data_IF_122515696344
#
_entry.id   IF_122515696344
#
_cell.length_a   1.000
_cell.length_b   1.000
_cell.length_c   1.000
_cell.angle_alpha   90.00
_cell.angle_beta   90.00
_cell.angle_gamma   90.00
#
_symmetry.space_group_name_H-M   'P 1'
#
loop_
_entity.id
_entity.type
_entity.pdbx_description
1 polymer ?
#
# COMPACT_ATOMS: atom_id res chain seq x y z
N UNK A 1 -20.14 -21.08 25.85
CA UNK A 1 -19.88 -21.22 24.83
C UNK A 1 -18.40 -21.41 24.27
N UNK A 2 -18.17 -22.37 23.79
CA UNK A 2 -16.57 -22.18 23.32
C UNK A 2 -16.00 -21.15 22.40
N UNK A 3 -15.41 -20.48 22.33
CA UNK A 3 -15.14 -19.52 21.62
C UNK A 3 -14.38 -20.14 20.28
N UNK A 4 -14.60 -20.83 19.15
CA UNK A 4 -14.16 -21.58 18.36
C UNK A 4 -13.18 -20.55 17.88
N UNK A 5 -11.67 -20.49 17.70
CA UNK A 5 -10.75 -19.96 17.61
C UNK A 5 -10.72 -20.49 16.25
N UNK A 6 -11.14 -19.35 15.29
CA UNK A 6 -11.01 -19.24 13.75
C UNK A 6 -9.27 -19.45 13.26
N UNK A 7 -8.50 -20.56 13.31
CA UNK A 7 -7.46 -20.73 12.64
C UNK A 7 -7.79 -19.90 11.23
N UNK A 8 -7.18 -18.57 11.51
CA UNK A 8 -7.11 -18.05 10.21
C UNK A 8 -6.01 -18.67 9.03
N UNK A 9 -6.82 -19.43 8.04
CA UNK A 9 -6.32 -19.94 7.00
C UNK A 9 -4.86 -19.18 6.35
N UNK A 10 -3.60 -18.93 6.23
CA UNK A 10 -2.81 -18.42 5.71
C UNK A 10 -2.72 -18.20 4.14
N UNK A 11 -2.96 -17.15 3.81
CA UNK A 11 -3.59 -16.97 2.24
C UNK A 11 -2.16 -17.67 1.62
N UNK A 12 -2.59 -18.41 0.69
CA UNK A 12 -1.05 -18.95 -0.53
C UNK A 12 -1.36 -18.28 -1.93
N UNK A 13 -0.52 -17.17 -2.03
CA UNK A 13 -0.69 -16.85 -3.69
C UNK A 13 0.28 -16.99 -4.32
N UNK A 14 0.40 -16.62 -5.69
CA UNK A 14 0.92 -16.61 -6.94
C UNK A 14 1.13 -15.12 -7.29
N UNK A 15 2.59 -14.98 -7.24
CA UNK A 15 3.00 -13.24 -7.77
C UNK A 15 2.77 -13.33 -9.61
N UNK A 16 2.24 -12.31 -9.71
CA UNK A 16 2.48 -12.10 -11.40
C UNK A 16 2.97 -10.94 -11.91
N UNK A 17 3.89 -11.15 -12.71
CA UNK A 17 4.62 -9.80 -13.57
C UNK A 17 4.61 -10.00 -14.52
N UNK A 18 4.84 -8.61 -15.07
CA UNK A 18 4.93 -8.54 -16.54
C UNK A 18 6.52 -7.64 -16.69
N UNK A 19 7.22 -8.06 -17.85
CA UNK A 19 8.44 -7.46 -17.92
C UNK A 19 8.32 -7.00 -19.20
N UNK A 20 8.87 -5.42 -19.50
CA UNK A 20 8.29 -5.18 -20.22
C UNK A 20 9.14 -4.75 -21.50
N UNK A 21 10.19 -4.84 -20.72
CA UNK A 21 12.16 -4.62 -22.21
C UNK A 21 12.97 -5.67 -21.73
N UNK A 22 14.25 -6.00 -22.48
CA UNK A 22 14.76 -6.42 -22.24
C UNK A 22 16.28 -5.62 -21.20
N UNK A 23 16.67 -5.97 -19.95
CA UNK A 23 16.86 -5.41 -18.72
C UNK A 23 15.96 -4.47 -17.79
N UNK A 24 14.96 -4.48 -18.07
CA UNK A 24 13.81 -4.46 -17.19
C UNK A 24 14.02 -5.15 -15.71
N UNK A 25 14.18 -4.45 -14.38
CA UNK A 25 14.39 -5.11 -13.45
C UNK A 25 12.92 -5.88 -12.92
N UNK A 26 12.04 -6.49 -13.68
CA UNK A 26 10.99 -6.92 -12.98
C UNK A 26 11.07 -8.45 -12.14
N UNK A 27 12.18 -9.36 -12.26
CA UNK A 27 12.64 -9.85 -11.61
C UNK A 27 13.09 -9.82 -9.97
N UNK A 28 13.72 -8.45 -10.23
CA UNK A 28 13.55 -7.66 -8.61
C UNK A 28 12.64 -7.20 -8.27
N UNK A 29 11.84 -6.80 -8.71
CA UNK A 29 10.63 -6.11 -8.90
C UNK A 29 9.53 -6.80 -8.06
N UNK A 30 9.43 -8.44 -8.56
CA UNK A 30 8.64 -9.33 -8.25
C UNK A 30 9.49 -10.01 -7.12
N UNK A 31 11.05 -10.07 -6.83
CA UNK A 31 11.49 -10.67 -5.31
C UNK A 31 11.30 -9.60 -3.98
N UNK A 32 10.95 -8.10 -4.42
CA UNK A 32 10.05 -7.03 -3.72
C UNK A 32 9.06 -7.31 -3.06
N UNK A 33 8.24 -7.96 -4.61
CA UNK A 33 6.48 -7.93 -4.09
C UNK A 33 6.51 -8.95 -3.00
N UNK A 34 7.06 -10.37 -3.38
CA UNK A 34 7.37 -11.83 -2.21
C UNK A 34 7.46 -11.24 -0.82
N UNK A 35 8.77 -10.39 -0.65
CA UNK A 35 8.81 -9.66 0.89
C UNK A 35 7.70 -8.98 1.31
N UNK A 36 6.65 -8.30 0.50
CA UNK A 36 5.86 -7.55 0.89
C UNK A 36 4.43 -8.60 0.92
N UNK A 37 4.60 -9.52 0.33
CA UNK A 37 3.48 -10.54 0.62
C UNK A 37 3.68 -11.38 1.83
N UNK A 38 4.78 -11.33 2.02
CA UNK A 38 5.21 -11.92 3.51
C UNK A 38 5.30 -11.16 4.20
N UNK A 39 5.31 -10.20 4.62
CA UNK A 39 5.27 -8.86 5.02
C UNK A 39 4.05 -8.93 5.75
N UNK A 40 2.85 -9.30 4.68
CA UNK A 40 1.18 -8.85 5.09
C UNK A 40 1.13 -10.45 5.74
N UNK A 41 1.88 -11.28 5.64
CA UNK A 41 1.32 -12.45 6.74
C UNK A 41 0.55 -13.48 5.51
N UNK A 42 1.04 -13.14 4.39
CA UNK A 42 1.15 -14.81 2.92
C UNK A 42 1.82 -15.10 3.13
N UNK A 43 1.58 -16.14 2.13
CA UNK A 43 2.61 -17.36 1.85
C UNK A 43 2.95 -17.24 0.40
N UNK A 44 3.70 -17.26 -0.43
CA UNK A 44 4.00 -17.04 -1.96
C UNK A 44 4.17 -18.60 -2.22
N UNK A 45 3.64 -19.30 -3.10
CA UNK A 45 3.70 -20.78 -3.41
C UNK A 45 4.11 -21.26 -5.18
N UNK A 46 4.46 -19.54 -5.86
CA UNK A 46 4.70 -19.54 -7.02
C UNK A 46 5.27 -18.00 -7.55
N UNK A 47 5.54 -18.01 -8.71
CA UNK A 47 5.97 -16.82 -9.63
C UNK A 47 5.89 -16.72 -11.05
N UNK A 48 4.90 -16.22 -11.57
CA UNK A 48 5.03 -16.21 -13.04
C UNK A 48 5.32 -15.32 -13.71
N UNK A 49 6.52 -14.88 -14.67
CA UNK A 49 6.51 -13.38 -15.54
C UNK A 49 6.64 -13.64 -16.95
N UNK A 50 6.19 -12.81 -17.45
CA UNK A 50 5.25 -12.88 -18.82
C UNK A 50 6.65 -11.21 -19.19
N UNK A 51 7.40 -11.68 -20.16
CA UNK A 51 7.84 -10.55 -21.41
C UNK A 51 7.05 -10.35 -22.30
N UNK A 52 6.40 -9.00 -22.42
CA UNK A 52 5.90 -8.52 -23.14
C UNK A 52 6.34 -6.81 -23.09
N UNK A 53 6.01 -6.25 -24.84
CA UNK A 53 6.26 -4.64 -24.76
C UNK A 53 5.17 -3.89 -24.26
N UNK A 54 4.04 -4.43 -24.40
CA UNK A 54 2.86 -3.93 -23.51
C UNK A 54 2.03 -4.55 -22.75
N UNK A 55 1.53 -4.27 -21.44
CA UNK A 55 0.83 -4.79 -20.10
C UNK A 55 -0.65 -5.13 -21.48
N UNK A 56 -1.08 -6.39 -21.47
CA UNK A 56 -2.47 -6.29 -21.81
C UNK A 56 -3.61 -5.57 -20.84
N UNK A 57 -4.50 -4.97 -22.15
CA UNK A 57 -5.10 -3.76 -21.45
C UNK A 57 -6.20 -4.24 -20.89
N UNK A 58 -6.70 -5.98 -21.13
CA UNK A 58 -8.10 -6.48 -20.20
C UNK A 58 -7.90 -7.35 -18.94
N UNK A 59 -6.70 -8.44 -19.35
CA UNK A 59 -6.26 -9.16 -18.35
C UNK A 59 -4.60 -9.23 -17.82
N UNK A 60 -4.24 -7.97 -17.65
CA UNK A 60 -2.65 -7.43 -17.38
C UNK A 60 -1.82 -8.83 -18.45
N UNK A 61 -1.69 -9.94 -18.39
CA UNK A 61 -1.03 -10.97 -18.79
C UNK A 61 -1.51 -11.27 -20.11
N UNK A 62 -1.38 -11.95 -21.60
CA UNK A 62 -1.91 -12.57 -22.38
C UNK A 62 -2.14 -13.66 -21.88
N UNK A 63 -3.65 -14.08 -22.88
CA UNK A 63 -4.09 -15.02 -22.60
C UNK A 63 -3.97 -16.33 -22.40
N UNK A 64 -2.95 -16.56 -22.95
CA UNK A 64 -2.60 -18.22 -22.84
C UNK A 64 -1.57 -18.05 -21.68
N UNK A 65 -1.07 -17.02 -20.89
CA UNK A 65 -0.42 -16.75 -19.49
C UNK A 65 -2.07 -16.99 -18.11
N UNK A 66 -2.98 -16.48 -18.86
CA UNK A 66 -4.11 -16.78 -18.13
C UNK A 66 -4.46 -18.23 -17.92
N UNK A 67 -4.27 -18.72 -19.03
CA UNK A 67 -4.35 -20.47 -18.56
C UNK A 67 -3.27 -21.14 -17.77
N UNK A 68 -1.83 -20.72 -17.83
CA UNK A 68 -1.24 -21.31 -17.13
C UNK A 68 -1.36 -20.31 -15.73
N UNK A 69 -1.52 -19.63 -15.72
CA UNK A 69 -1.75 -18.97 -13.94
C UNK A 69 -3.00 -20.21 -13.37
N UNK A 70 -4.12 -20.85 -14.11
CA UNK A 70 -5.09 -21.37 -13.91
C UNK A 70 -4.98 -22.92 -13.49
N UNK A 71 -4.02 -23.35 -14.58
CA UNK A 71 -3.21 -24.70 -14.11
C UNK A 71 -2.50 -24.34 -12.86
N UNK A 72 -1.23 -23.68 -12.23
CA UNK A 72 -0.29 -23.41 -11.73
C UNK A 72 -1.35 -23.25 -10.38
N UNK A 73 -2.51 -22.41 -10.25
CA UNK A 73 -3.42 -22.45 -8.93
C UNK A 73 -3.76 -23.76 -8.74
N UNK A 74 -4.38 -24.38 -9.56
CA UNK A 74 -4.51 -26.21 -8.70
C UNK A 74 -3.66 -26.86 -8.94
N UNK A 75 -2.51 -26.78 -9.28
CA UNK A 75 -1.05 -27.50 -9.27
C UNK A 75 -0.71 -26.94 -7.29
N UNK A 76 -0.78 -25.90 -7.10
CA UNK A 76 0.24 -25.26 -6.00
C UNK A 76 -0.69 -25.39 -4.94
N UNK A 77 -2.64 -25.00 -5.35
CA UNK A 77 -3.61 -24.89 -4.12
C UNK A 77 -3.76 -23.54 -3.74
N UNK A 78 -3.10 -22.58 -4.66
CA UNK A 78 -3.05 -21.30 -4.58
C UNK A 78 -4.16 -21.07 -4.21
N UNK A 79 -4.96 -19.70 -3.36
CA UNK A 79 -6.18 -19.07 -2.69
C UNK A 79 -6.19 -17.69 -3.55
N UNK A 80 -5.34 -17.04 -3.93
CA UNK A 80 -5.16 -15.86 -4.62
C UNK A 80 -3.81 -15.88 -5.89
N UNK A 81 -3.89 -14.59 -6.22
CA UNK A 81 -2.92 -14.53 -7.03
C UNK A 81 -2.37 -13.04 -6.67
N UNK A 82 -1.47 -12.08 -6.65
CA UNK A 82 -0.79 -10.63 -6.40
C UNK A 82 -0.13 -10.29 -7.83
N UNK A 83 -0.65 -9.25 -8.34
CA UNK A 83 0.05 -9.00 -9.84
C UNK A 83 0.97 -7.53 -9.03
N UNK A 84 2.00 -7.50 -9.86
CA UNK A 84 3.39 -6.66 -9.47
C UNK A 84 2.89 -5.10 -9.69
N UNK A 85 2.38 -4.86 -11.06
CA UNK A 85 1.45 -3.48 -10.88
C UNK A 85 0.17 -3.00 -10.35
N UNK A 86 -0.12 -1.53 -10.43
CA UNK A 86 -1.83 -1.51 -10.37
C UNK A 86 -2.95 -1.81 -11.22
N UNK A 87 -3.52 -2.70 -11.11
CA UNK A 87 -4.44 -2.96 -11.82
C UNK A 87 -5.43 -2.16 -12.22
N UNK A 88 -5.88 -2.01 -13.26
CA UNK A 88 -7.21 -1.77 -13.73
C UNK A 88 -8.46 -1.97 -13.33
N UNK A 89 -9.69 -1.48 -12.99
CA UNK A 89 -11.18 -2.09 -12.42
C UNK A 89 -11.25 -3.22 -13.42
N UNK A 90 -11.45 -2.63 -15.28
CA UNK A 90 -11.05 -4.04 -15.91
C UNK A 90 -10.42 -5.25 -15.48
N UNK A 91 -8.84 -5.56 -15.30
CA UNK A 91 -7.91 -6.03 -15.92
C UNK A 91 -8.93 -6.71 -14.08
N UNK A 92 -8.91 -6.30 -13.17
CA UNK A 92 -9.16 -7.03 -11.90
C UNK A 92 -10.30 -7.71 -11.96
N UNK A 93 -11.36 -7.39 -12.46
CA UNK A 93 -12.75 -8.01 -12.58
C UNK A 93 -12.57 -9.58 -13.58
N UNK A 94 -11.91 -9.25 -15.16
CA UNK A 94 -11.62 -10.45 -16.07
C UNK A 94 -10.40 -11.57 -15.61
N UNK A 95 -9.80 -11.02 -14.58
CA UNK A 95 -8.95 -11.88 -14.11
C UNK A 95 -9.56 -12.50 -12.63
N UNK A 96 -10.49 -11.78 -12.34
CA UNK A 96 -11.52 -12.80 -11.24
C UNK A 96 -12.10 -14.08 -11.75
N UNK A 97 -13.03 -13.31 -13.20
CA UNK A 97 -13.96 -13.83 -13.56
C UNK A 97 -12.98 -14.98 -14.22
N UNK A 98 -11.95 -14.98 -15.00
CA UNK A 98 -10.89 -16.39 -15.46
C UNK A 98 -10.57 -17.54 -14.40
N UNK A 99 -10.31 -16.82 -13.73
CA UNK A 99 -9.18 -17.46 -12.66
C UNK A 99 -9.99 -18.01 -11.33
N UNK A 100 -11.30 -17.20 -11.44
CA UNK A 100 -12.43 -17.66 -9.84
C UNK A 100 -11.66 -17.94 -8.65
N UNK A 101 -10.66 -17.28 -8.57
CA UNK A 101 -9.80 -16.64 -7.39
C UNK A 101 -9.52 -15.55 -6.87
N UNK A 102 -9.53 -15.10 -5.64
CA UNK A 102 -8.68 -13.54 -5.28
C UNK A 102 -7.96 -13.08 -5.86
N UNK A 103 -7.80 -11.74 -6.14
CA UNK A 103 -6.83 -10.94 -7.70
C UNK A 103 -6.53 -9.88 -6.98
N UNK A 104 -5.20 -9.84 -6.14
CA UNK A 104 -4.76 -8.63 -5.85
C UNK A 104 -3.61 -7.56 -6.39
N UNK A 105 -3.38 -6.84 -5.74
CA UNK A 105 -2.22 -6.00 -6.56
C UNK A 105 -1.49 -5.45 -5.46
N UNK A 106 -0.20 -4.98 -6.36
CA UNK A 106 1.35 -4.46 -5.40
C UNK A 106 0.49 -3.49 -4.29
N UNK A 107 -0.63 -2.46 -4.93
CA UNK A 107 -1.43 -1.79 -3.87
C UNK A 107 -1.98 -1.85 -2.80
N UNK A 108 -2.87 -3.13 -3.15
CA UNK A 108 -3.97 -3.47 -1.88
C UNK A 108 -2.59 -4.09 -0.66
N UNK A 109 -1.46 -5.14 -0.89
CA UNK A 109 -0.91 -5.82 -0.28
C UNK A 109 -0.16 -4.44 0.51
N UNK A 110 0.49 -3.26 -0.01
CA UNK A 110 1.18 -1.82 0.75
C UNK A 110 0.04 -1.44 1.94
N UNK A 111 -1.11 -1.54 1.25
CA UNK A 111 -2.51 -0.69 1.76
C UNK A 111 -2.71 -1.28 3.17
N UNK A 112 -2.52 -3.09 3.07
CA UNK A 112 -2.96 -3.93 4.17
C UNK A 112 -1.52 -3.78 5.17
N UNK A 113 -0.42 -3.61 4.49
CA UNK A 113 1.18 -4.02 5.79
C UNK A 113 0.52 -2.56 6.31
N UNK A 114 0.24 -1.20 5.53
CA UNK A 114 0.18 0.09 6.33
C UNK A 114 -1.20 0.14 7.10
N UNK A 115 -2.27 -0.78 7.37
CA UNK A 115 -3.27 -0.66 8.02
C UNK A 115 -2.54 -1.65 9.19
N UNK A 116 -1.80 -2.41 8.99
CA UNK A 116 -1.59 -3.38 10.22
C UNK A 116 -0.40 -2.40 10.93
N UNK A 117 -0.16 -1.41 10.31
CA UNK A 117 1.21 -0.67 11.19
C UNK A 117 1.13 0.56 11.74
N UNK A 118 -0.26 0.77 10.91
CA UNK A 118 -0.23 2.62 11.89
C UNK A 118 -0.84 2.34 12.83
N UNK A 119 -0.09 3.26 13.59
CA UNK A 119 -0.08 2.64 15.62
C UNK A 119 -0.33 4.68 16.10
N UNK A 120 -0.41 5.98 14.87
CA UNK A 120 -1.07 7.24 15.60
C UNK A 120 -2.41 7.36 14.54
N UNK A 121 -2.84 8.06 15.55
CA UNK A 121 -4.04 8.63 14.56
C UNK A 121 -4.30 9.36 13.32
N UNK A 122 -2.98 10.04 13.40
CA UNK A 122 -3.47 10.38 11.78
C UNK A 122 -2.48 9.05 10.56
N UNK A 123 -1.68 8.52 11.20
CA UNK A 123 -1.32 7.30 10.47
C UNK A 123 -2.99 6.38 9.71
N UNK A 124 -3.54 6.30 11.00
CA UNK A 124 -5.21 5.72 10.73
C UNK A 124 -5.91 6.45 9.80
N UNK A 125 -6.17 7.21 9.83
CA UNK A 125 -6.56 8.50 8.96
C UNK A 125 -6.53 8.43 7.98
N UNK A 126 -4.68 8.33 7.67
CA UNK A 126 -4.42 8.32 6.01
C UNK A 126 -4.64 7.31 5.66
N UNK A 127 -4.23 6.17 5.85
CA UNK A 127 -4.44 4.51 5.31
C UNK A 127 -5.86 4.60 4.88
N UNK A 128 -6.57 4.85 6.43
CA UNK A 128 -8.08 5.12 5.75
C UNK A 128 -8.57 5.55 4.90
N UNK A 129 -8.36 6.76 4.50
CA UNK A 129 -8.16 7.78 3.59
C UNK A 129 -7.69 6.97 1.90
N UNK A 130 -6.71 6.23 2.11
CA UNK A 130 -6.27 5.81 1.05
C UNK A 130 -6.99 4.09 0.70
N UNK A 131 -7.40 3.85 2.04
CA UNK A 131 -8.13 2.19 1.53
C UNK A 131 -9.40 3.06 0.26
N UNK A 132 -10.33 3.44 1.19
CA UNK A 132 -11.38 4.60 0.66
C UNK A 132 -10.82 5.04 -0.78
N UNK A 133 -10.06 5.85 -1.02
CA UNK A 133 -9.87 5.96 -2.89
C UNK A 133 -9.52 5.02 -3.51
N UNK A 134 -8.55 4.03 -3.10
CA UNK A 134 -8.61 2.47 -3.75
C UNK A 134 -9.64 2.38 -4.14
N UNK A 135 -10.66 1.84 -3.37
CA UNK A 135 -11.97 1.36 -3.35
C UNK A 135 -12.64 2.44 -4.39
N UNK A 136 -12.57 3.32 -3.87
CA UNK A 136 -13.79 4.07 -4.92
C UNK A 136 -13.08 4.01 -6.85
N UNK A 137 -11.77 3.83 -7.01
CA UNK A 137 -11.33 4.31 -8.21
C UNK A 137 -12.05 2.55 -8.91
N UNK A 138 -11.93 1.22 -7.97
CA UNK A 138 -12.29 0.44 -8.17
C UNK A 138 -14.15 0.21 -8.61
N UNK A 139 -14.58 0.56 -8.01
CA UNK A 139 -16.39 1.22 -7.80
C UNK A 139 -16.61 1.92 -9.15
N UNK A 140 -15.75 2.64 -10.06
CA UNK A 140 -16.28 3.34 -10.51
C UNK A 140 -16.12 2.83 -12.25
N UNK A 141 -15.15 1.74 -12.12
CA UNK A 141 -14.83 0.88 -13.42
C UNK A 141 -16.26 0.22 -13.55
N UNK A 142 -16.34 -0.81 -12.31
CA UNK A 142 -18.06 -1.48 -12.07
C UNK A 142 -19.25 -0.64 -13.01
N UNK A 143 -19.31 0.45 -12.31
CA UNK A 143 -20.13 1.59 -12.82
C UNK A 143 -20.56 1.43 -14.72
N UNK A 144 -19.00 1.11 -15.62
CA UNK A 144 -19.48 1.88 -16.67
C UNK A 144 -19.64 0.40 -17.22
N UNK A 145 -19.32 -0.67 -16.83
CA UNK A 145 -19.81 -2.02 -17.06
C UNK A 145 -20.94 -2.59 -17.00
N UNK A 146 -21.65 -2.48 -15.87
CA UNK A 146 -23.49 -2.41 -15.98
C UNK A 146 -24.27 -2.00 -16.98
N UNK A 147 -23.66 -0.38 -16.84
CA UNK A 147 -24.51 0.54 -18.05
C UNK A 147 -24.18 0.01 -19.56
N UNK A 148 -23.84 -0.70 -19.72
CA UNK A 148 -23.55 -1.33 -20.65
C UNK A 148 -24.46 -2.17 -21.36
N UNK A 149 -24.78 -3.21 -20.40
CA UNK A 149 -25.82 -4.30 -20.26
C UNK A 149 -27.11 -3.63 -20.13
N UNK A 150 -27.71 -3.02 -19.89
CA UNK A 150 -28.58 -2.15 -19.64
C UNK A 150 -29.06 -1.08 -20.72
N UNK A 151 -29.54 -1.88 -21.88
CA UNK A 151 -29.76 -1.25 -23.23
C UNK A 151 -31.50 0.08 -23.15
N UNK A 152 -31.33 0.28 -22.33
CA UNK A 152 -32.71 1.31 -22.17
C UNK A 152 -32.63 2.75 -21.55
N UNK A 153 -32.62 3.53 -21.89
CA UNK A 153 -33.28 5.04 -21.61
C UNK A 153 -33.98 5.54 -20.47
N UNK A 154 -33.39 5.11 -19.02
CA UNK A 154 -34.28 5.50 -18.11
C UNK A 154 -34.17 4.67 -17.24
N UNK A 155 -33.63 3.51 -17.29
CA UNK A 155 -33.83 1.80 -16.60
C UNK A 155 -32.57 1.93 -15.68
N UNK A 156 -32.61 3.00 -14.43
CA UNK A 156 -31.05 2.38 -13.34
C UNK A 156 -31.78 1.52 -12.77
N UNK A 157 -30.72 0.05 -12.91
CA UNK A 157 -31.13 -0.90 -12.01
C UNK A 157 -30.92 -1.11 -11.10
N UNK A 158 -31.63 -2.15 -9.97
CA UNK A 158 -30.90 -2.15 -8.75
C UNK A 158 -29.45 -2.27 -8.15
N UNK A 159 -28.96 -2.86 -8.85
CA UNK A 159 -27.09 -2.87 -8.59
C UNK A 159 -26.54 -1.71 -9.28
N UNK A 160 -27.06 -0.34 -9.77
CA UNK A 160 -26.73 0.77 -10.22
C UNK A 160 -27.21 1.59 -9.27
N UNK A 161 -27.92 1.30 -8.34
CA UNK A 161 -28.66 2.05 -7.34
C UNK A 161 -27.94 2.04 -6.17
N UNK A 162 -26.97 0.89 -5.95
CA UNK A 162 -26.52 0.18 -5.03
C UNK A 162 -25.31 0.71 -5.14
N UNK A 163 -24.27 0.35 -6.37
CA UNK A 163 -23.16 1.13 -6.63
C UNK A 163 -23.39 2.65 -6.04
N UNK A 164 -24.15 3.23 -6.86
CA UNK A 164 -24.13 5.01 -6.54
C UNK A 164 -24.30 5.09 -4.55
N UNK A 165 -25.03 4.25 -3.89
CA UNK A 165 -25.06 4.60 -2.25
C UNK A 165 -23.95 4.18 -1.98
N UNK A 166 -23.17 3.36 -2.31
CA UNK A 166 -22.02 3.09 -1.56
C UNK A 166 -20.50 4.08 -1.77
N UNK A 167 -21.02 4.33 -3.08
CA UNK A 167 -19.74 5.98 -3.75
C UNK A 167 -20.27 6.61 -2.98
N UNK A 168 -21.57 7.25 -2.63
CA UNK A 168 -21.94 8.00 -1.88
C UNK A 168 -21.61 7.93 -0.37
N UNK A 169 -21.40 7.19 0.08
CA UNK A 169 -20.56 6.93 1.47
C UNK A 169 -19.59 7.08 1.53
N UNK A 170 -19.02 6.32 0.72
CA UNK A 170 -17.34 6.25 0.70
C UNK A 170 -17.16 8.13 0.58
N UNK A 171 -17.42 8.24 -0.62
CA UNK A 171 -16.94 10.02 -1.14
C UNK A 171 -17.70 10.78 0.53
N UNK A 172 -18.42 10.59 1.23
CA UNK A 172 -19.24 11.57 2.82
C UNK A 172 -17.67 11.06 3.90
N UNK A 173 -17.35 9.92 4.30
CA UNK A 173 -16.02 9.17 4.73
C UNK A 173 -15.04 9.96 4.40
N UNK A 174 -14.63 10.35 3.30
CA UNK A 174 -13.40 10.95 2.38
C UNK A 174 -13.53 12.04 2.89
N UNK A 175 -14.44 13.02 2.87
CA UNK A 175 -14.82 14.09 3.23
C UNK A 175 -14.49 14.24 4.04
N UNK A 176 -14.83 13.57 5.57
CA UNK A 176 -14.94 13.56 6.86
C UNK A 176 -13.54 13.29 7.33
N UNK A 177 -13.03 12.29 6.93
CA UNK A 177 -11.55 11.67 7.24
C UNK A 177 -10.01 13.31 6.79
N UNK A 178 -10.92 13.85 5.66
CA UNK A 178 -9.84 14.99 5.34
C UNK A 178 -10.39 15.77 6.35
N UNK A 179 -11.54 16.13 6.63
CA UNK A 179 -11.45 17.33 7.42
C UNK A 179 -10.79 17.03 8.88
N UNK A 180 -10.70 15.52 9.54
CA UNK A 180 -9.74 15.62 11.07
C UNK A 180 -8.40 15.49 10.55
N UNK A 181 -8.18 14.45 9.38
CA UNK A 181 -6.35 15.19 8.93
C UNK A 181 -6.25 16.47 8.85
N UNK A 182 -7.09 17.71 8.70
CA UNK A 182 -6.60 18.95 8.57
C UNK A 182 -6.49 19.23 10.08
N UNK A 183 -6.99 19.38 10.70
CA UNK A 183 -7.01 19.55 12.29
C UNK A 183 -6.01 18.86 12.93
N UNK A 184 -5.74 17.41 12.70
CA UNK A 184 -4.55 16.59 13.08
C UNK A 184 -3.05 17.46 12.63
N UNK A 185 -3.09 17.97 11.37
CA UNK A 185 -2.05 18.67 10.97
C UNK A 185 -1.84 20.47 11.18
N UNK A 186 -2.89 20.82 11.69
CA UNK A 186 -2.91 22.16 12.56
C UNK A 186 -2.49 21.84 13.48
N UNK A 187 -2.92 20.65 14.20
CA UNK A 187 -1.87 20.82 16.07
C UNK A 187 -0.93 20.72 16.09
N UNK A 188 0.04 19.79 14.42
CA UNK A 188 1.42 19.63 14.22
C UNK A 188 1.69 20.82 13.66
N UNK A 189 1.44 21.93 13.24
CA UNK A 189 2.04 23.28 12.54
C UNK A 189 2.45 24.23 13.89
N UNK A 190 1.13 24.02 14.73
CA UNK A 190 1.73 24.84 16.51
C UNK A 190 2.86 24.19 17.40
N UNK A 191 2.99 22.77 17.15
CA UNK A 191 4.26 22.22 17.31
C UNK A 191 5.30 22.55 17.06
N UNK A 192 5.53 22.54 15.68
CA UNK A 192 6.42 21.99 15.25
C UNK A 192 7.15 23.83 15.12
N UNK A 193 6.50 24.54 15.05
CA UNK A 193 6.55 26.37 15.30
C UNK A 193 7.18 26.57 16.52
N UNK A 194 6.93 25.84 17.84
CA UNK A 194 7.68 25.55 19.01
C UNK A 194 8.94 24.71 19.01
N UNK A 195 8.63 23.72 18.06
CA UNK A 195 10.71 22.61 18.09
C UNK A 195 11.42 24.08 17.29
N UNK A 196 10.96 25.23 16.00
CA UNK A 196 11.64 25.56 15.57
C UNK A 196 12.28 26.94 16.48
N UNK A 197 11.97 27.14 17.18
CA UNK A 197 12.21 28.11 18.53
C UNK A 197 13.13 27.92 19.66
N UNK A 198 12.95 26.52 19.36
CA UNK A 198 14.58 26.24 20.55
C UNK A 198 15.59 25.99 19.22
N UNK A 199 16.00 26.39 18.23
CA UNK A 199 17.51 26.17 17.72
C UNK A 199 17.54 24.66 17.53
N UNK A 200 17.31 23.73 17.76
CA UNK A 200 17.50 22.18 17.45
C UNK A 200 17.82 21.94 16.07
N UNK A 201 18.41 21.47 15.72
CA UNK A 201 18.45 20.97 14.44
C UNK A 201 18.30 19.36 14.00
N UNK A 202 17.22 19.47 13.52
CA UNK A 202 16.85 18.29 12.46
C UNK A 202 17.11 17.48 11.52
N UNK A 203 17.77 16.21 11.98
CA UNK A 203 17.96 15.30 10.82
C UNK A 203 16.61 14.12 10.61
N UNK A 204 16.54 14.05 9.05
CA UNK A 204 15.98 12.66 9.19
C UNK A 204 16.49 11.82 8.56
N UNK A 205 16.48 10.70 8.81
CA UNK A 205 17.04 9.28 8.05
C UNK A 205 16.25 8.88 6.89
N UNK A 206 16.75 8.80 5.54
CA UNK A 206 15.84 8.31 4.46
C UNK A 206 16.82 7.40 3.94
N UNK A 207 15.94 6.59 3.11
CA UNK A 207 16.63 5.62 2.21
C UNK A 207 15.78 4.20 1.99
N UNK A 208 15.49 3.06 1.35
CA UNK A 208 14.97 2.02 1.01
C UNK A 208 14.22 1.32 2.25
N UNK A 209 12.88 0.64 1.91
CA UNK A 209 13.07 -0.33 3.07
C UNK A 209 13.85 -1.22 3.49
N UNK A 210 13.72 -1.42 4.80
CA UNK A 210 14.91 -2.36 5.18
C UNK A 210 16.26 -2.35 4.86
N UNK A 211 16.85 -0.91 4.65
CA UNK A 211 18.27 -0.50 4.64
C UNK A 211 18.66 -0.20 5.96
N UNK A 212 18.53 -0.97 6.99
CA UNK A 212 18.81 -0.23 8.36
C UNK A 212 18.67 1.02 9.12
N UNK A 213 17.77 1.77 8.77
CA UNK A 213 17.24 3.53 9.26
C UNK A 213 16.89 3.17 10.81
N UNK A 214 16.00 2.22 10.96
CA UNK A 214 15.63 2.11 12.27
C UNK A 214 17.05 1.72 13.06
N UNK A 215 17.72 0.59 12.83
CA UNK A 215 18.69 0.14 13.23
C UNK A 215 19.65 1.60 13.47
N UNK A 216 19.97 1.68 12.71
CA UNK A 216 20.61 3.14 12.52
C UNK A 216 20.51 3.97 13.91
N UNK A 217 19.20 4.70 13.64
CA UNK A 217 18.49 5.51 14.75
C UNK A 217 18.76 4.62 16.12
N UNK A 218 18.72 4.07 16.31
CA UNK A 218 18.67 3.08 17.82
C UNK A 218 20.34 2.86 17.89
N UNK A 219 20.60 2.71 17.39
CA UNK A 219 22.38 2.37 17.69
C UNK A 219 23.15 4.01 17.93
N UNK A 220 22.52 4.62 17.56
CA UNK A 220 23.07 5.97 17.66
C UNK A 220 22.41 7.16 19.10
N UNK A 221 20.79 6.55 19.04
CA UNK A 221 20.01 7.48 20.00
C UNK A 221 20.10 6.55 21.55
N UNK A 222 20.67 5.33 21.56
CA UNK A 222 20.29 4.10 22.59
C UNK A 222 18.36 3.98 22.43
N UNK A 223 17.87 4.11 21.86
CA UNK A 223 16.36 3.89 21.42
C UNK A 223 15.59 2.57 21.25
N UNK A 224 14.92 2.16 21.71
CA UNK A 224 14.28 0.86 21.78
C UNK A 224 13.48 0.98 20.80
N UNK A 225 13.74 1.66 19.49
CA UNK A 225 12.22 1.72 18.06
C UNK A 225 12.39 0.33 17.35
N UNK A 226 11.17 -0.02 17.36
CA UNK A 226 11.28 -1.91 16.14
C UNK A 226 12.02 -1.86 15.87
N UNK A 227 13.13 -2.49 15.57
CA UNK A 227 13.68 -3.04 14.59
C UNK A 227 13.07 -4.61 14.21
N UNK A 228 12.40 -4.65 13.40
CA UNK A 228 11.82 -5.96 12.13
C UNK A 228 12.84 -5.76 10.92
N UNK A 229 13.42 -7.43 10.35
CA UNK A 229 13.61 -7.26 8.86
C UNK A 229 12.69 -7.75 8.23
N UNK A 230 11.80 -6.72 8.31
CA UNK A 230 10.25 -6.62 7.58
C UNK A 230 9.85 -5.29 6.74
N UNK A 231 9.66 -5.43 5.44
CA UNK A 231 9.39 -4.26 4.31
C UNK A 231 8.59 -3.08 5.59
N UNK A 232 8.52 -1.97 5.66
CA UNK A 232 7.40 -1.02 6.64
C UNK A 232 7.67 -0.93 7.95
N UNK A 233 8.88 -1.26 8.48
CA UNK A 233 8.85 -1.67 9.80
C UNK A 233 8.09 -0.11 10.50
N UNK A 234 8.82 0.96 10.29
CA UNK A 234 8.21 2.22 10.46
C UNK A 234 7.04 2.84 9.59
N UNK A 235 6.32 2.67 9.91
CA UNK A 235 5.10 3.54 9.24
C UNK A 235 4.99 4.95 10.03
N UNK A 236 5.37 4.73 11.01
CA UNK A 236 4.81 6.11 11.73
C UNK A 236 6.53 6.55 12.58
N UNK A 237 6.75 8.11 11.65
CA UNK A 237 7.90 8.28 11.80
C UNK A 237 8.13 8.77 13.73
N UNK A 238 9.37 8.37 13.52
CA UNK A 238 9.74 7.88 15.18
C UNK A 238 10.59 9.34 15.49
N UNK A 239 11.03 10.63 15.96
CA UNK A 239 11.83 11.83 16.46
C UNK A 239 12.45 11.22 17.67
N UNK A 240 14.03 11.04 18.22
CA UNK A 240 14.80 10.94 19.22
C UNK A 240 15.88 12.08 19.21
N UNK A 241 16.20 12.56 20.49
CA UNK A 241 17.56 13.31 20.80
C UNK A 241 18.38 12.70 21.05
N UNK A 242 19.77 13.20 20.26
CA UNK A 242 20.50 12.79 19.79
C UNK A 242 21.73 13.53 20.81
N UNK A 243 22.67 13.17 21.84
CA UNK A 243 23.14 14.44 22.07
C UNK A 243 25.03 13.95 21.94
N UNK A 244 25.49 15.00 21.07
CA UNK A 244 26.65 14.74 20.21
C UNK A 244 27.96 15.07 21.64
N UNK A 245 29.28 14.91 21.42
CA UNK A 245 29.67 15.20 22.51
C UNK A 245 30.68 16.53 23.28
N UNK A 246 29.96 17.12 22.30
CA UNK A 246 30.42 18.86 22.62
C UNK A 246 28.68 19.49 23.47
N UNK A 247 27.78 18.93 23.61
CA UNK A 247 26.90 19.17 24.32
C UNK A 247 25.48 19.85 23.59
N UNK A 248 25.70 19.71 22.39
CA UNK A 248 24.71 19.67 21.01
C UNK A 248 23.88 18.63 20.91
N UNK A 249 22.49 19.45 20.83
CA UNK A 249 21.44 18.35 20.98
C UNK A 249 21.19 18.49 19.18
N UNK A 250 20.54 17.17 18.53
CA UNK A 250 20.38 16.75 17.32
C UNK A 250 18.46 16.01 17.58
N UNK A 251 17.80 16.48 16.84
CA UNK A 251 16.95 15.80 16.45
C UNK A 251 16.86 14.94 15.76
N UNK A 252 17.14 13.32 15.67
CA UNK A 252 16.70 12.26 14.96
C UNK A 252 15.36 11.95 14.61
N UNK A 253 15.20 11.76 13.03
CA UNK A 253 14.12 11.12 12.65
C UNK A 253 14.22 10.19 11.82
N UNK A 254 13.44 8.70 12.12
CA UNK A 254 13.05 7.49 11.28
C UNK A 254 12.36 7.90 10.60
N UNK A 255 12.21 7.78 9.07
CA UNK A 255 11.29 7.98 8.18
C UNK A 255 11.03 6.68 7.36
N UNK A 256 9.65 6.63 7.04
CA UNK A 256 9.08 5.06 6.16
C UNK A 256 9.87 5.03 5.07
N UNK A 257 10.59 3.73 4.42
CA UNK A 257 11.16 3.45 3.60
C UNK A 257 10.64 3.30 1.98
N UNK A 258 11.45 4.05 1.24
CA UNK A 258 11.18 3.72 0.04
C UNK A 258 11.41 2.49 -0.59
N UNK A 259 10.39 2.52 -1.45
CA UNK A 259 9.98 1.34 -2.15
C UNK A 259 9.28 1.42 -3.48
N UNK A 260 9.86 0.35 -4.47
CA UNK A 260 9.45 0.10 -6.22
C UNK A 260 8.06 0.55 -6.41
N UNK A 261 7.75 0.75 -7.44
CA UNK A 261 6.15 1.42 -7.78
C UNK A 261 5.24 1.61 -7.02
N UNK A 262 5.52 2.67 -6.06
CA UNK A 262 4.62 3.41 -4.98
C UNK A 262 3.64 3.96 -5.53
N UNK A 263 2.52 3.53 -5.20
CA UNK A 263 1.40 4.27 -5.82
C UNK A 263 1.26 5.65 -5.22
N UNK A 264 0.70 6.35 -6.88
CA UNK A 264 0.71 7.98 -6.33
C UNK A 264 0.00 8.23 -5.39
N UNK A 265 -1.21 7.90 -4.99
CA UNK A 265 -2.30 7.94 -4.23
C UNK A 265 -1.93 7.88 -2.37
N UNK A 266 -0.73 6.71 -2.23
CA UNK A 266 -0.30 6.44 -0.94
C UNK A 266 1.14 7.47 -0.60
N UNK A 267 1.76 8.27 -2.06
CA UNK A 267 2.72 8.97 -1.58
C UNK A 267 2.28 10.53 -0.49
N UNK A 268 0.52 10.59 -0.64
CA UNK A 268 0.30 11.73 0.32
C UNK A 268 0.54 11.33 1.68
N UNK A 269 0.03 10.08 1.97
CA UNK A 269 0.20 9.23 3.04
C UNK A 269 2.25 9.28 3.85
N UNK A 270 2.57 9.16 2.61
CA UNK A 270 4.32 9.44 3.05
C UNK A 270 4.55 11.31 3.02
N UNK A 271 3.87 11.77 2.97
CA UNK A 271 4.10 12.77 3.12
C UNK A 271 4.48 13.64 4.70
N UNK A 272 3.95 12.95 5.68
CA UNK A 272 4.16 12.80 7.33
C UNK A 272 5.53 13.22 7.48
N UNK A 273 6.52 11.73 6.48
CA UNK A 273 7.90 11.70 6.73
C UNK A 273 8.57 13.05 5.94
N UNK A 274 8.15 13.29 4.86
CA UNK A 274 8.70 14.23 4.31
C UNK A 274 8.42 15.75 4.89
N UNK A 275 7.44 15.60 6.02
CA UNK A 275 6.95 17.24 6.05
C UNK A 275 8.18 17.85 7.24
N UNK A 276 8.80 16.76 8.03
CA UNK A 276 9.99 16.89 8.76
C UNK A 276 11.40 17.20 7.60
N UNK A 277 11.52 16.73 6.80
CA UNK A 277 12.12 16.99 5.56
C UNK A 277 12.10 18.41 4.76
N UNK A 278 11.12 19.21 4.73
CA UNK A 278 10.87 20.24 4.23
C UNK A 278 11.58 21.49 4.86
N UNK A 279 12.42 21.69 5.87
CA UNK A 279 12.41 22.72 6.55
C UNK A 279 13.46 23.43 6.14
N UNK A 280 14.26 22.76 4.94
CA UNK A 280 15.70 23.43 4.73
C UNK A 280 15.71 23.15 3.01
N UNK A 281 14.92 24.30 2.10
CA UNK A 281 15.49 25.37 1.48
C UNK A 281 15.06 26.30 1.33
#
# INVERSE_FOLDING_TARGET
>A
MPLYEVEQETERVILVGVSQQDGDDAEDSVAELAELVETAGAVVVGTLIQKRENIHPGTYVGTGKVFELEELIEETGATGIVCDDELSPAQLKNLEEALKTKVMDRTLIILDIFAARASTSEGKIQVELAQLKYRLSRLSGLGRSLSRLGGGIGTRGPGEKKLEMDRRLINSRVAQLNRELKEVQRHREVNRQQRKRSGIPVVAVVGYTNAGKSTLLNHLTNAEVLEEDKLFATLDPTTRILELTNNQKVLMTDTVGFIRKLPHHLIDAFQIGRASCRERV
#
